data_IF_456893372448
#
_entry.id   IF_456893372448
#
_cell.length_a   1.000
_cell.length_b   1.000
_cell.length_c   1.000
_cell.angle_alpha   90.00
_cell.angle_beta   90.00
_cell.angle_gamma   90.00
#
_symmetry.space_group_name_H-M   'P 1'
#
loop_
_entity.id
_entity.type
_entity.pdbx_description
1 polymer ?
#
# COMPACT_ATOMS: atom_id res chain seq x y z
N UNK A 1 8.71 36.75 -8.25
CA UNK A 1 7.78 35.52 -9.00
C UNK A 1 8.40 34.23 -8.48
N UNK A 2 7.31 33.69 -7.86
CA UNK A 2 7.40 32.32 -7.53
C UNK A 2 7.53 31.65 -6.34
N UNK A 3 6.99 31.84 -5.58
CA UNK A 3 7.30 30.94 -4.12
C UNK A 3 6.95 29.70 -4.59
N UNK A 4 7.86 28.60 -4.35
CA UNK A 4 7.91 27.54 -4.58
C UNK A 4 6.99 26.69 -3.08
N UNK A 5 5.95 26.38 -3.59
CA UNK A 5 4.98 26.39 -2.96
C UNK A 5 5.56 25.17 -2.38
N UNK A 6 5.48 25.03 -1.03
CA UNK A 6 6.14 23.94 0.09
C UNK A 6 4.86 22.81 -0.15
N UNK A 7 4.97 22.38 -1.03
CA UNK A 7 3.89 20.66 -1.61
C UNK A 7 4.07 20.10 -0.08
N UNK A 8 3.38 20.64 1.12
CA UNK A 8 3.49 19.77 2.42
C UNK A 8 3.52 18.19 1.84
N UNK A 9 4.79 17.40 2.05
CA UNK A 9 4.53 16.38 1.93
C UNK A 9 3.77 15.58 2.81
N UNK A 10 2.42 15.25 1.97
CA UNK A 10 1.68 13.50 2.03
C UNK A 10 2.27 13.30 2.16
N UNK A 11 1.83 12.28 2.95
CA UNK A 11 2.44 10.74 3.79
C UNK A 11 1.16 9.89 3.84
N UNK A 12 0.92 8.56 3.10
CA UNK A 12 0.18 7.72 3.78
C UNK A 12 0.70 6.67 4.93
N UNK A 13 -0.02 6.19 5.61
CA UNK A 13 0.41 5.20 6.51
C UNK A 13 0.34 3.98 6.05
N UNK A 14 1.37 3.02 5.41
CA UNK A 14 1.30 1.85 5.24
C UNK A 14 1.61 0.92 6.20
N UNK A 15 0.23 0.02 6.47
CA UNK A 15 0.23 -1.24 7.55
C UNK A 15 0.57 -2.48 7.02
N UNK A 16 1.38 -2.94 7.21
CA UNK A 16 1.80 -5.06 6.58
C UNK A 16 1.42 -5.12 7.70
N UNK A 17 0.27 -6.54 7.88
CA UNK A 17 0.27 -7.38 8.80
C UNK A 17 0.18 -8.37 8.62
N UNK A 18 0.23 -9.51 9.63
CA UNK A 18 0.17 -10.76 9.85
C UNK A 18 1.12 -11.65 9.19
N UNK A 19 1.17 -12.75 8.10
CA UNK A 19 1.91 -13.03 7.61
C UNK A 19 3.19 -12.31 6.25
N UNK A 20 2.15 -11.05 5.84
CA UNK A 20 2.83 -10.42 4.97
C UNK A 20 4.05 -10.04 5.94
N UNK A 21 3.79 -9.40 6.38
CA UNK A 21 5.41 -8.73 7.74
C UNK A 21 6.40 -9.93 7.41
N UNK A 22 6.50 -10.76 6.82
CA UNK A 22 7.65 -11.35 6.34
C UNK A 22 8.57 -10.99 5.20
N UNK A 23 7.87 -10.40 3.97
CA UNK A 23 8.23 -9.60 3.39
C UNK A 23 8.05 -8.16 3.31
N UNK A 24 8.35 -8.06 4.55
CA UNK A 24 9.31 -6.53 5.08
C UNK A 24 10.33 -6.75 6.12
N UNK A 25 10.93 -7.77 6.24
CA UNK A 25 11.85 -7.80 6.89
C UNK A 25 10.92 -7.77 8.53
N UNK A 26 9.59 -8.16 8.57
CA UNK A 26 9.33 -8.65 10.38
C UNK A 26 9.05 -10.91 9.81
N UNK A 27 8.57 -11.07 11.50
CA UNK A 27 9.14 -12.59 11.49
C UNK A 27 7.53 -12.90 11.24
N UNK A 28 6.54 -12.51 10.20
CA UNK A 28 5.28 -12.99 10.15
C UNK A 28 3.73 -12.91 11.12
N UNK A 29 4.64 -12.19 11.87
CA UNK A 29 3.40 -11.30 12.93
C UNK A 29 4.01 -10.11 13.89
N UNK A 30 2.48 -9.87 14.11
CA UNK A 30 1.94 -8.48 14.20
C UNK A 30 2.24 -7.43 13.56
N UNK A 31 2.36 -6.45 13.15
CA UNK A 31 1.86 -5.10 12.65
C UNK A 31 3.52 -4.44 12.26
N UNK A 32 3.14 -4.08 11.11
CA UNK A 32 4.70 -3.27 10.63
C UNK A 32 4.18 -2.04 9.74
N UNK A 33 4.75 -0.75 10.54
CA UNK A 33 4.14 0.65 10.01
C UNK A 33 4.94 1.61 8.96
N UNK A 34 4.65 1.75 8.31
CA UNK A 34 5.62 2.71 7.41
C UNK A 34 4.76 3.87 6.65
N UNK A 35 5.60 4.76 6.43
CA UNK A 35 5.23 6.35 5.81
C UNK A 35 5.77 5.78 4.53
N UNK A 36 4.86 6.13 3.64
CA UNK A 36 5.06 6.58 2.32
C UNK A 36 5.04 8.06 1.82
N UNK A 37 5.69 9.01 1.20
CA UNK A 37 5.09 10.40 0.43
C UNK A 37 3.95 10.27 -0.51
N UNK A 38 3.77 10.77 -0.28
CA UNK A 38 2.62 11.02 -1.71
C UNK A 38 2.86 12.41 -2.79
N UNK A 39 2.61 12.29 -4.03
CA UNK A 39 3.11 13.57 -4.61
C UNK A 39 1.66 13.71 -5.45
N UNK A 40 1.54 15.16 -5.11
CA UNK A 40 0.04 15.33 -6.23
C UNK A 40 0.02 14.47 -7.39
N UNK A 41 -0.91 14.14 -7.77
CA UNK A 41 -1.88 13.29 -8.34
C UNK A 41 -1.07 11.28 -8.27
N UNK A 42 -0.45 11.09 -7.47
CA UNK A 42 -0.55 9.73 -6.94
C UNK A 42 -1.94 9.07 -6.36
N UNK A 43 -1.66 8.02 -6.96
CA UNK A 43 -2.76 6.56 -6.74
C UNK A 43 -2.91 6.01 -5.68
N UNK A 44 -3.58 5.11 -5.09
CA UNK A 44 -3.41 3.83 -4.66
C UNK A 44 -2.05 2.93 -5.42
N UNK A 45 -2.51 3.08 -6.40
CA UNK A 45 -1.52 1.87 -7.45
C UNK A 45 0.11 2.63 -7.07
N UNK A 46 0.14 4.16 -7.69
CA UNK A 46 1.10 4.41 -7.57
C UNK A 46 2.37 4.32 -6.07
N UNK A 47 1.68 4.65 -4.91
CA UNK A 47 1.60 4.32 -3.76
C UNK A 47 2.10 2.90 -3.30
N UNK A 48 1.46 1.89 -3.64
CA UNK A 48 1.42 0.78 -3.31
C UNK A 48 2.74 0.39 -4.28
N UNK A 49 3.06 0.60 -5.81
CA UNK A 49 4.21 0.24 -6.40
C UNK A 49 5.61 0.98 -5.90
N UNK A 50 5.68 2.00 -5.78
CA UNK A 50 6.70 2.68 -4.64
C UNK A 50 7.07 2.03 -3.02
N UNK A 51 6.14 1.56 -2.73
CA UNK A 51 6.69 0.76 -1.33
C UNK A 51 6.86 -0.01 -1.84
N UNK A 52 6.45 -1.32 -2.78
CA UNK A 52 6.74 -2.55 -2.89
C UNK A 52 7.71 -2.88 -3.64
N UNK A 53 8.33 -1.78 -4.81
CA UNK A 53 9.35 -1.78 -4.99
C UNK A 53 10.62 -1.72 -4.47
N UNK A 54 10.59 -1.55 -3.02
CA UNK A 54 11.82 -1.74 -1.90
C UNK A 54 11.74 -3.67 -1.50
N UNK A 55 10.80 -3.76 -1.56
CA UNK A 55 10.17 -5.18 -1.15
C UNK A 55 10.01 -6.15 -2.18
N UNK A 56 10.97 -6.54 -2.84
CA UNK A 56 10.77 -7.65 -3.75
C UNK A 56 9.83 -8.98 -3.96
N UNK A 57 9.89 -9.33 -2.70
CA UNK A 57 8.74 -10.64 -1.76
C UNK A 57 7.60 -10.23 -1.85
N UNK A 58 7.46 -8.66 -0.97
CA UNK A 58 6.15 -7.94 -1.25
C UNK A 58 5.72 -7.81 -2.74
N UNK A 59 6.32 -7.55 -3.51
CA UNK A 59 5.73 -6.82 -4.77
C UNK A 59 5.32 -8.11 -5.51
N UNK A 60 6.10 -9.62 -5.77
CA UNK A 60 5.42 -10.58 -6.28
C UNK A 60 4.38 -11.08 -5.48
N UNK A 61 4.20 -10.98 -4.24
CA UNK A 61 3.02 -11.33 -3.79
C UNK A 61 1.73 -10.59 -3.62
N UNK A 62 1.65 -9.38 -3.52
CA UNK A 62 0.92 -8.16 -3.90
C UNK A 62 0.48 -8.32 -5.08
N UNK A 63 1.17 -8.23 -6.42
CA UNK A 63 0.62 -8.20 -7.36
C UNK A 63 0.60 -8.88 -8.59
N UNK A 64 -0.26 -9.29 -9.70
CA UNK A 64 -0.70 -10.38 -10.66
C UNK A 64 1.08 -10.40 -11.25
N UNK A 65 1.04 -11.25 -12.02
CA UNK A 65 2.28 -11.62 -12.76
C UNK A 65 2.21 -10.17 -13.81
N UNK A 66 1.33 -9.81 -14.30
CA UNK A 66 1.34 -8.41 -15.55
C UNK A 66 1.50 -7.18 -14.58
N UNK A 67 1.41 -7.13 -13.41
CA UNK A 67 1.30 -6.36 -12.33
C UNK A 67 0.05 -5.17 -12.78
N UNK A 68 -1.13 -5.74 -13.41
CA UNK A 68 -1.89 -4.70 -13.65
C UNK A 68 -3.24 -4.68 -12.71
N UNK A 69 -3.19 -5.98 -11.57
CA UNK A 69 -3.96 -6.37 -10.67
C UNK A 69 -3.55 -6.65 -9.32
N UNK A 70 -4.43 -6.52 -8.31
CA UNK A 70 -4.23 -7.30 -7.19
C UNK A 70 -3.77 -8.88 -6.80
N UNK A 71 -2.91 -9.26 -6.46
CA UNK A 71 -3.09 -10.89 -6.30
C UNK A 71 -3.68 -11.03 -5.32
N UNK A 72 -4.44 -12.66 -5.72
CA UNK A 72 -5.70 -13.21 -4.37
C UNK A 72 -5.07 -13.50 -3.28
N UNK A 73 -4.00 -12.82 -2.59
CA UNK A 73 -3.74 -13.83 -1.86
C UNK A 73 -3.38 -12.39 -0.61
N UNK A 74 -3.50 -11.05 -0.50
CA UNK A 74 -3.24 -10.14 0.49
C UNK A 74 -4.38 -9.12 -0.21
N UNK A 75 -5.23 -9.27 0.83
CA UNK A 75 -6.19 -7.87 1.24
C UNK A 75 -5.36 -6.52 1.08
N UNK A 76 -6.18 -5.32 0.54
CA UNK A 76 -5.39 -4.15 0.33
C UNK A 76 -6.99 -3.98 1.04
N UNK A 77 -6.70 -2.80 2.25
CA UNK A 77 -7.88 -1.99 2.43
C UNK A 77 -7.41 -0.28 2.72
N UNK A 78 -8.33 1.08 2.42
CA UNK A 78 -7.25 1.79 2.08
C UNK A 78 -8.81 2.57 3.11
N UNK A 79 -7.96 3.44 4.50
CA UNK A 79 -9.08 3.99 5.15
C UNK A 79 -10.12 3.09 5.91
N UNK A 80 -9.67 1.46 6.10
CA UNK A 80 -10.21 0.87 6.95
C UNK A 80 -11.45 0.40 5.82
N UNK A 81 -11.43 0.81 4.71
CA UNK A 81 -12.27 0.38 3.86
C UNK A 81 -11.92 -0.93 2.96
N UNK A 82 -12.30 -1.88 2.35
CA UNK A 82 -11.36 -3.21 1.02
C UNK A 82 -11.63 -2.28 -0.15
N UNK A 83 -10.20 -2.64 -1.03
CA UNK A 83 -10.10 -1.74 -2.12
C UNK A 83 -11.33 -2.59 -3.50
N UNK A 84 -11.82 -1.84 -4.21
CA UNK A 84 -13.28 -2.20 -4.92
C UNK A 84 -14.48 -1.84 -4.12
N UNK A 85 -14.42 -1.53 -3.17
CA UNK A 85 -15.76 -1.18 -2.30
C UNK A 85 -16.17 0.48 -2.15
N UNK A 86 -15.03 0.98 -1.57
CA UNK A 86 -14.66 2.61 -1.04
C UNK A 86 -14.42 3.19 -2.43
N UNK A 87 -12.51 2.45 -2.48
CA UNK A 87 -11.70 3.32 -3.12
C UNK A 87 -11.18 2.02 -4.02
N UNK A 88 -10.75 2.60 -5.24
CA UNK A 88 -9.99 1.55 -6.46
C UNK A 88 -8.23 1.90 -6.49
N UNK A 89 -7.77 0.85 -6.97
CA UNK A 89 -7.01 1.47 -7.49
C UNK A 89 -5.87 2.24 -8.26
N UNK A 90 -6.83 2.96 -9.04
CA UNK A 90 -6.53 4.24 -9.76
C UNK A 90 -7.13 5.72 -8.89
N UNK A 91 -8.09 5.53 -7.53
CA UNK A 91 -7.94 6.51 -6.59
C UNK A 91 -7.14 7.12 -6.11
N UNK A 92 -7.13 8.85 -6.63
CA UNK A 92 -6.06 9.53 -6.15
C UNK A 92 -5.77 9.40 -4.69
N UNK A 93 -5.07 9.98 -3.78
CA UNK A 93 -4.69 9.66 -3.12
C UNK A 93 -4.42 11.56 -2.13
N UNK A 94 -4.65 12.24 -1.52
CA UNK A 94 -4.44 13.37 -1.48
C UNK A 94 -3.23 13.64 0.44
N UNK A 95 -3.00 12.49 0.79
CA UNK A 95 -2.23 12.09 2.15
C UNK A 95 -2.79 12.63 3.58
N UNK A 96 -2.05 11.50 4.62
CA UNK A 96 -2.93 11.28 5.49
C UNK A 96 -3.78 9.58 5.41
N UNK A 97 -3.74 9.23 4.43
CA UNK A 97 -4.45 7.52 4.13
C UNK A 97 -3.85 6.74 4.65
N UNK A 98 -4.82 5.74 5.46
CA UNK A 98 -4.41 4.44 5.91
C UNK A 98 -4.36 3.17 5.22
N UNK A 99 -3.14 2.75 4.41
CA UNK A 99 -3.59 1.55 3.40
C UNK A 99 -2.97 0.61 4.01
N UNK A 100 -3.72 -0.51 4.59
CA UNK A 100 -3.32 -1.64 4.99
C UNK A 100 -3.18 -3.10 4.21
N UNK A 101 -2.15 -3.44 4.05
CA UNK A 101 -2.23 -5.03 3.56
C UNK A 101 -2.27 -6.14 4.32
N UNK A 102 -3.41 -6.76 4.60
CA UNK A 102 -3.17 -8.46 5.46
C UNK A 102 -3.61 -9.08 4.17
N UNK A 103 -2.57 -10.26 4.78
CA UNK A 103 -2.75 -11.69 4.46
C UNK A 103 -3.97 -12.03 4.64
N UNK A 104 -4.86 -12.86 3.34
CA UNK A 104 -5.72 -13.51 3.48
C UNK A 104 -5.27 -15.21 4.20
N UNK A 105 -5.72 -14.75 5.32
CA UNK A 105 -5.95 -16.59 5.81
C UNK A 105 -6.83 -17.26 5.49
N UNK A 106 -6.19 -18.32 4.01
CA UNK A 106 -7.37 -19.09 3.61
C UNK A 106 -7.62 -20.16 5.32
N UNK A 107 -8.43 -19.94 5.49
CA UNK A 107 -9.49 -20.53 7.10
C UNK A 107 -9.60 -22.38 6.06
N UNK A 108 -8.77 -23.25 6.89
CA UNK A 108 -8.70 -24.54 6.93
C UNK A 108 -9.98 -25.09 7.58
#
# INVERSE_FOLDING_TARGET
>A
MGGRAQSKASHANIEVTTWVTKHVGGDGSGTRLFREPIKPGDTVRSVLRAFTSRFPELDSALWSQDHSELGSHIEVLVNDAVLGVAYDLDTPLIGGERITLLGQFMGG
#
